data_IF_083031358479
#
_entry.id   IF_083031358479
#
_cell.length_a   1.000
_cell.length_b   1.000
_cell.length_c   1.000
_cell.angle_alpha   90.00
_cell.angle_beta   90.00
_cell.angle_gamma   90.00
#
_symmetry.space_group_name_H-M   'P 1'
#
loop_
_entity.id
_entity.type
_entity.pdbx_description
1 polymer ?
#
# COMPACT_ATOMS: atom_id res chain seq x y z
N UNK A 1 -3.80 -12.96 -15.50
CA UNK A 1 -4.35 -12.37 -14.50
C UNK A 1 -6.21 -12.36 -14.02
N UNK A 2 -6.96 -12.42 -12.94
CA UNK A 2 -8.10 -13.07 -12.82
C UNK A 2 -9.31 -12.37 -13.21
N UNK A 3 -9.76 -12.30 -14.02
CA UNK A 3 -11.11 -11.68 -14.44
C UNK A 3 -11.97 -10.65 -13.41
N UNK A 4 -11.85 -11.78 -12.42
CA UNK A 4 -12.80 -11.23 -11.34
C UNK A 4 -12.22 -10.11 -10.83
N UNK A 5 -10.86 -9.86 -10.87
CA UNK A 5 -10.06 -8.71 -9.90
C UNK A 5 -10.17 -7.29 -10.82
N UNK A 6 -10.56 -7.90 -11.73
CA UNK A 6 -10.26 -6.53 -13.01
C UNK A 6 -11.89 -6.11 -13.18
N UNK A 7 -13.17 -6.87 -13.05
CA UNK A 7 -14.15 -6.23 -12.95
C UNK A 7 -14.87 -5.38 -11.51
N UNK A 8 -13.86 -5.99 -10.24
CA UNK A 8 -14.08 -5.72 -8.92
C UNK A 8 -13.38 -4.41 -9.17
N UNK A 9 -12.43 -3.80 -9.45
CA UNK A 9 -11.66 -3.12 -9.41
C UNK A 9 -12.57 -1.86 -10.18
N UNK A 10 -13.32 -2.40 -11.56
CA UNK A 10 -13.82 -1.06 -12.25
C UNK A 10 -15.18 -0.49 -11.64
N UNK A 11 -15.71 -1.80 -10.87
CA UNK A 11 -17.12 -1.31 -10.02
C UNK A 11 -16.53 -0.42 -8.78
N UNK A 12 -15.24 -0.86 -8.08
CA UNK A 12 -15.39 -0.24 -6.82
C UNK A 12 -14.53 1.28 -6.86
N UNK A 13 -13.87 1.59 -8.28
CA UNK A 13 -13.34 2.74 -9.14
C UNK A 13 -14.57 3.52 -9.39
N UNK A 14 -15.73 3.22 -9.64
CA UNK A 14 -16.84 4.28 -10.08
C UNK A 14 -17.10 5.12 -8.45
N UNK A 15 -16.92 6.56 -9.82
CA UNK A 15 -16.81 7.45 -8.30
C UNK A 15 -17.90 7.58 -7.25
N UNK A 16 -18.64 7.04 -7.22
CA UNK A 16 -20.19 7.08 -6.00
C UNK A 16 -19.53 6.00 -5.11
N UNK A 17 -19.16 4.70 -5.69
CA UNK A 17 -18.97 3.69 -4.80
C UNK A 17 -16.99 4.09 -4.14
N UNK A 18 -16.21 4.87 -5.15
CA UNK A 18 -15.20 5.13 -4.91
C UNK A 18 -15.27 6.24 -3.40
N UNK A 19 -16.16 7.27 -3.65
CA UNK A 19 -16.26 8.40 -2.65
C UNK A 19 -16.84 7.93 -1.35
N UNK A 20 -18.21 7.00 -1.55
CA UNK A 20 -18.41 5.92 -0.76
C UNK A 20 -17.33 5.49 0.46
N UNK A 21 -16.41 4.68 -0.54
CA UNK A 21 -15.62 3.56 0.48
C UNK A 21 -14.87 4.80 0.98
N UNK A 22 -14.23 5.86 0.50
CA UNK A 22 -13.45 6.74 0.75
C UNK A 22 -13.69 7.17 2.40
N UNK A 23 -14.95 7.55 2.00
CA UNK A 23 -15.72 8.76 3.55
C UNK A 23 -16.00 7.91 4.05
N UNK A 24 -16.15 6.38 4.16
CA UNK A 24 -16.62 5.19 5.12
C UNK A 24 -15.60 4.78 5.52
N UNK A 25 -13.94 4.80 5.15
CA UNK A 25 -13.23 4.39 5.84
C UNK A 25 -12.22 5.34 6.25
N UNK A 26 -12.96 6.25 6.49
CA UNK A 26 -12.30 7.40 7.28
C UNK A 26 -12.52 7.68 8.48
N UNK A 27 -13.88 7.08 8.55
CA UNK A 27 -14.33 6.87 10.16
C UNK A 27 -13.67 5.83 10.93
N UNK A 28 -12.32 5.48 10.23
CA UNK A 28 -11.38 4.29 11.22
C UNK A 28 -10.12 4.71 11.02
N UNK A 29 -9.67 5.56 11.84
CA UNK A 29 -7.96 5.92 10.93
C UNK A 29 -7.37 4.92 11.08
N UNK A 30 -6.09 4.99 10.56
CA UNK A 30 -4.82 4.23 10.66
C UNK A 30 -3.40 5.38 10.25
N UNK A 31 -3.24 5.66 11.50
CA UNK A 31 -2.64 7.17 11.42
C UNK A 31 -2.04 7.34 10.48
N UNK A 32 -1.67 8.02 9.61
CA UNK A 32 -0.99 8.58 9.00
C UNK A 32 0.46 8.73 8.49
N UNK A 33 1.74 8.78 7.44
CA UNK A 33 2.69 8.80 7.51
C UNK A 33 3.31 9.98 6.67
N UNK A 34 3.99 10.41 7.44
CA UNK A 34 4.46 11.61 7.24
C UNK A 34 6.08 11.93 6.13
N UNK A 35 6.45 12.59 5.44
CA UNK A 35 7.41 12.47 4.79
C UNK A 35 8.77 12.31 5.29
N UNK A 36 10.15 12.04 4.83
CA UNK A 36 11.04 11.75 6.01
C UNK A 36 11.40 13.11 6.57
N UNK A 37 11.16 14.20 6.43
CA UNK A 37 11.51 15.39 7.08
C UNK A 37 10.40 15.40 8.09
N UNK A 38 9.40 15.07 8.14
CA UNK A 38 8.05 15.24 9.03
C UNK A 38 7.09 16.51 8.21
N UNK A 39 7.67 17.27 7.18
CA UNK A 39 6.91 18.37 7.16
C UNK A 39 5.62 18.26 6.19
N UNK A 40 5.55 17.22 5.08
CA UNK A 40 4.67 17.20 4.29
C UNK A 40 3.79 15.63 4.55
N UNK A 41 2.25 15.74 4.45
CA UNK A 41 2.26 14.43 4.47
C UNK A 41 2.62 13.58 3.14
N UNK A 42 2.91 12.07 3.51
CA UNK A 42 3.02 11.64 2.42
C UNK A 42 2.22 10.13 1.99
N UNK A 43 1.64 9.93 3.28
CA UNK A 43 0.54 8.53 3.08
C UNK A 43 -0.79 8.75 4.14
N UNK A 44 -2.00 9.17 3.99
CA UNK A 44 -2.87 9.26 4.87
C UNK A 44 -3.46 7.64 4.63
N UNK A 45 -3.90 7.03 6.03
CA UNK A 45 -4.47 5.43 5.87
C UNK A 45 -5.69 5.48 6.68
N UNK A 46 -6.73 4.48 6.12
CA UNK A 46 -7.49 4.29 7.03
C UNK A 46 -8.32 2.75 6.90
N UNK A 47 -8.81 2.19 8.08
CA UNK A 47 -9.47 0.77 7.89
C UNK A 47 -10.36 0.97 7.10
N UNK A 48 -10.96 -0.27 6.38
CA UNK A 48 -12.04 -0.71 5.77
C UNK A 48 -12.66 -2.05 6.16
N UNK A 49 -11.28 -2.85 6.10
CA UNK A 49 -12.25 -4.40 7.15
C UNK A 49 -10.69 -4.55 7.87
N UNK A 50 -11.19 -5.51 8.95
CA UNK A 50 -10.37 -6.56 9.69
C UNK A 50 -8.61 -5.82 10.20
N UNK A 51 -8.40 -5.06 11.00
CA UNK A 51 -7.91 -4.24 11.05
C UNK A 51 -6.84 -4.66 11.84
N UNK A 52 -5.64 -4.46 11.50
CA UNK A 52 -4.93 -5.34 12.73
C UNK A 52 -5.28 -5.28 14.52
N UNK A 53 -4.68 -6.08 14.71
CA UNK A 53 -4.72 -6.15 16.79
C UNK A 53 -3.91 -5.24 16.86
N UNK A 54 -4.01 -5.10 18.31
CA UNK A 54 -2.93 -4.61 19.03
C UNK A 54 -2.67 -5.25 20.46
N UNK A 55 -1.90 -5.50 21.01
CA UNK A 55 -1.20 -6.26 22.26
C UNK A 55 -1.13 -5.39 23.17
N UNK A 56 -1.37 -5.83 24.46
CA UNK A 56 -0.98 -4.87 25.40
C UNK A 56 -0.12 -4.19 25.35
N UNK A 57 1.09 -4.55 25.01
CA UNK A 57 1.95 -3.53 24.94
C UNK A 57 2.37 -2.45 23.89
N UNK A 58 0.85 -2.42 23.07
CA UNK A 58 0.09 -1.18 22.01
C UNK A 58 1.01 -1.60 20.92
N UNK A 59 1.63 -2.54 20.21
CA UNK A 59 2.33 -3.32 19.40
C UNK A 59 1.42 -3.96 18.15
N UNK A 60 1.69 -3.89 17.37
CA UNK A 60 0.74 -4.27 16.41
C UNK A 60 0.37 -6.00 16.23
N UNK A 61 -0.28 -6.47 16.64
CA UNK A 61 -0.90 -8.01 16.60
C UNK A 61 -1.76 -8.36 15.02
N UNK A 62 -1.67 -9.75 14.73
CA UNK A 62 -2.71 -10.07 13.54
C UNK A 62 -4.30 -9.52 13.67
N UNK A 63 -4.39 -9.77 12.49
CA UNK A 63 -5.70 -8.86 12.49
C UNK A 63 -7.12 -10.48 13.13
N UNK A 64 -8.09 -9.82 13.50
CA UNK A 64 -8.95 -10.57 14.58
C UNK A 64 -9.24 -11.99 13.49
N UNK A 65 -9.64 -11.64 12.11
CA UNK A 65 -9.96 -13.08 11.10
C UNK A 65 -8.53 -13.19 10.52
N UNK A 66 -8.04 -14.07 10.63
CA UNK A 66 -6.67 -14.56 10.41
C UNK A 66 -6.48 -14.93 8.79
N UNK A 67 -8.12 -15.69 8.26
CA UNK A 67 -8.09 -16.25 7.46
C UNK A 67 -8.95 -14.98 6.12
N UNK A 68 -9.35 -14.08 6.82
CA UNK A 68 -9.65 -12.75 6.10
C UNK A 68 -8.41 -11.67 5.66
N UNK A 69 -8.65 -11.26 4.42
CA UNK A 69 -7.83 -10.05 3.92
C UNK A 69 -7.92 -8.72 5.23
N UNK A 70 -6.63 -8.16 5.57
CA UNK A 70 -6.88 -6.83 5.91
C UNK A 70 -7.04 -5.86 5.12
N UNK A 71 -8.10 -4.83 5.32
CA UNK A 71 -8.69 -4.21 4.01
C UNK A 71 -8.32 -2.77 4.43
N UNK A 72 -7.30 -1.45 3.45
CA UNK A 72 -7.48 -0.34 3.82
C UNK A 72 -7.56 0.52 3.41
N UNK A 73 -8.17 1.65 2.85
CA UNK A 73 -8.21 2.67 2.15
C UNK A 73 -6.54 3.17 2.14
N UNK A 74 -5.76 4.02 1.04
CA UNK A 74 -4.86 5.05 0.87
C UNK A 74 -5.04 5.88 0.38
N UNK A 75 -4.42 6.89 0.41
CA UNK A 75 -4.19 8.11 0.30
C UNK A 75 -2.83 8.60 0.21
N UNK A 76 -2.23 8.26 -1.27
CA UNK A 76 -1.05 8.45 -1.46
C UNK A 76 -0.54 9.65 -1.79
N UNK A 77 -0.16 10.64 -1.12
CA UNK A 77 0.22 11.72 -1.59
C UNK A 77 1.36 12.68 -2.62
N UNK A 78 2.33 12.04 -1.76
CA UNK A 78 3.92 12.09 -2.40
C UNK A 78 4.65 10.60 -3.25
N UNK A 79 5.15 11.03 -4.07
CA UNK A 79 5.96 9.31 -4.29
C UNK A 79 6.77 8.97 -3.40
N UNK A 80 7.69 7.96 -3.37
CA UNK A 80 8.46 7.40 -2.40
C UNK A 80 9.74 8.27 -2.76
N UNK A 81 10.38 8.59 -1.42
CA UNK A 81 11.13 9.32 -1.03
C UNK A 81 12.71 8.65 -1.11
N UNK A 82 12.87 7.35 -1.33
CA UNK A 82 13.51 6.48 -1.33
C UNK A 82 14.39 6.22 -2.58
N UNK A 83 15.78 5.95 -2.26
CA UNK A 83 16.37 5.29 -3.41
C UNK A 83 16.20 4.18 -3.95
N UNK A 84 16.10 3.15 -3.23
CA UNK A 84 15.77 1.59 -3.12
C UNK A 84 14.07 1.55 -3.48
N UNK A 85 13.68 0.48 -4.05
CA UNK A 85 12.84 -0.09 -4.29
C UNK A 85 12.53 -1.24 -2.98
N UNK A 86 11.15 -1.15 -2.54
CA UNK A 86 10.96 -1.95 -0.92
C UNK A 86 10.10 -2.85 -1.30
N UNK A 87 10.09 -3.69 -0.96
CA UNK A 87 9.38 -4.68 -0.13
C UNK A 87 8.11 -4.73 0.81
N UNK A 88 7.01 -5.69 0.70
CA UNK A 88 5.92 -5.79 1.93
C UNK A 88 6.10 -6.91 2.46
N UNK A 89 5.61 -7.26 3.91
CA UNK A 89 5.82 -8.33 4.86
C UNK A 89 4.82 -9.71 4.36
N UNK A 90 3.99 -9.29 3.58
CA UNK A 90 2.35 -9.72 3.11
C UNK A 90 2.27 -10.39 1.77
N UNK A 91 1.52 -11.00 1.41
CA UNK A 91 1.08 -10.96 -0.26
C UNK A 91 0.32 -10.04 0.03
N UNK A 92 -0.04 -9.01 -1.15
CA UNK A 92 -0.87 -8.21 -1.15
C UNK A 92 -1.41 -7.47 -2.39
N UNK A 93 -2.27 -7.65 -2.58
CA UNK A 93 -3.39 -6.54 -4.01
C UNK A 93 -3.92 -5.31 -3.68
N UNK A 94 -3.58 -4.05 -4.69
CA UNK A 94 -4.22 -2.84 -4.77
C UNK A 94 -5.46 -2.62 -5.88
N UNK A 95 -6.05 -2.34 -5.48
CA UNK A 95 -7.06 -1.57 -6.40
C UNK A 95 -6.99 -0.23 -6.65
N UNK A 96 -6.96 0.54 -7.65
CA UNK A 96 -6.98 1.95 -7.41
C UNK A 96 -8.75 2.38 -7.85
N UNK A 97 -8.62 3.44 -6.67
CA UNK A 97 -10.09 3.91 -6.70
C UNK A 97 -10.12 5.55 -7.43
N UNK A 98 -9.36 6.53 -7.58
CA UNK A 98 -9.00 7.50 -7.88
C UNK A 98 -7.77 7.98 -7.94
N UNK A 99 -7.41 9.21 -9.23
CA UNK A 99 -5.94 9.27 -9.02
C UNK A 99 -5.23 8.20 -9.84
N UNK A 100 -3.81 8.44 -10.46
CA UNK A 100 -2.85 7.28 -10.41
C UNK A 100 -1.62 7.82 -10.19
N UNK A 101 -0.66 6.76 -10.43
CA UNK A 101 0.26 6.84 -9.66
C UNK A 101 1.72 5.90 -10.62
N UNK A 102 3.33 5.83 -10.76
CA UNK A 102 3.59 5.42 -11.50
C UNK A 102 4.51 4.78 -10.62
N UNK A 103 4.37 3.40 -10.63
CA UNK A 103 4.68 2.48 -10.21
C UNK A 103 6.11 1.54 -10.72
N UNK A 104 7.51 1.52 -10.13
CA UNK A 104 8.57 1.32 -10.81
C UNK A 104 9.01 -0.37 -9.96
N UNK A 105 9.26 -1.54 -10.69
CA UNK A 105 9.36 -3.11 -9.89
C UNK A 105 10.70 -3.36 -10.84
N UNK A 106 11.74 -2.95 -10.94
CA UNK A 106 13.19 -2.88 -11.87
C UNK A 106 13.87 -4.04 -11.23
N UNK A 107 13.64 -4.44 -9.69
CA UNK A 107 14.27 -5.27 -8.95
C UNK A 107 14.44 -6.97 -9.80
N UNK A 108 13.35 -7.49 -10.25
CA UNK A 108 13.23 -8.43 -11.09
C UNK A 108 12.92 -8.40 -12.67
N UNK A 109 13.44 -7.13 -12.78
CA UNK A 109 13.66 -6.75 -14.63
C UNK A 109 11.61 -6.79 -14.70
N UNK A 110 10.86 -6.06 -13.75
CA UNK A 110 9.61 -6.14 -14.69
C UNK A 110 9.20 -4.79 -15.15
N UNK A 111 8.22 -4.36 -15.74
CA UNK A 111 8.18 -3.19 -16.41
C UNK A 111 7.19 -2.07 -15.56
N UNK A 112 8.08 -1.07 -15.73
CA UNK A 112 7.01 0.39 -14.91
C UNK A 112 5.91 0.47 -15.26
N UNK A 113 4.81 1.13 -14.89
CA UNK A 113 3.36 0.84 -14.69
C UNK A 113 3.23 2.13 -14.34
N UNK A 114 1.78 2.21 -15.18
CA UNK A 114 1.64 3.90 -15.14
C UNK A 114 -0.08 2.77 -14.09
N UNK A 115 -0.40 3.50 -13.30
CA UNK A 115 -1.52 2.67 -11.92
C UNK A 115 -2.90 3.74 -12.51
N UNK A 116 -3.62 3.53 -12.64
CA UNK A 116 -4.70 4.52 -13.01
C UNK A 116 -6.37 3.60 -12.22
N UNK A 117 -7.15 4.50 -11.65
CA UNK A 117 -8.24 4.24 -11.45
C UNK A 117 -9.28 3.10 -12.12
N UNK A 118 -9.44 1.97 -11.41
CA UNK A 118 -10.08 1.24 -12.39
C UNK A 118 -8.96 -0.30 -12.29
N UNK A 119 -7.57 0.49 -12.37
CA UNK A 119 -6.60 -1.31 -12.32
C UNK A 119 -6.56 -1.68 -10.90
N UNK A 120 -6.07 -2.51 -11.09
CA UNK A 120 -5.07 -4.00 -9.92
C UNK A 120 -4.13 -4.23 -10.38
N UNK A 121 -3.21 -4.38 -8.86
CA UNK A 121 -2.26 -4.73 -8.77
C UNK A 121 -1.79 -5.67 -8.40
N UNK A 122 -1.13 -6.79 -8.14
CA UNK A 122 -0.61 -7.82 -7.05
C UNK A 122 0.87 -7.29 -6.66
N UNK A 123 1.08 -7.64 -5.33
CA UNK A 123 2.30 -7.61 -4.77
C UNK A 123 2.79 -8.64 -4.02
N UNK A 124 3.74 -9.71 -4.53
CA UNK A 124 4.09 -10.70 -3.55
C UNK A 124 4.74 -10.30 -2.18
N UNK A 125 5.57 -10.93 -0.97
CA UNK A 125 6.13 -10.38 -0.11
C UNK A 125 7.61 -10.88 -1.02
N UNK A 126 8.66 -10.10 -0.73
CA UNK A 126 10.12 -10.45 -2.03
C UNK A 126 9.81 -9.30 -3.59
N UNK A 127 8.41 -9.28 -3.33
CA UNK A 127 8.09 -8.16 -4.96
C UNK A 127 8.73 -6.92 -4.39
N UNK A 128 9.91 -6.20 -5.11
CA UNK A 128 10.14 -4.95 -4.73
C UNK A 128 9.40 -3.83 -5.86
N UNK A 129 9.18 -2.60 -5.23
CA UNK A 129 8.39 -1.89 -5.73
C UNK A 129 8.65 -0.33 -5.64
N UNK A 130 8.91 0.63 -6.24
CA UNK A 130 8.44 1.88 -5.37
C UNK A 130 7.36 3.17 -6.64
N UNK A 131 6.81 3.96 -5.77
CA UNK A 131 6.30 5.11 -6.70
C UNK A 131 6.65 6.19 -6.85
N UNK A 132 7.39 6.42 -8.04
CA UNK A 132 7.96 7.42 -8.70
C UNK A 132 7.52 8.71 -8.66
N UNK A 133 5.96 8.41 -9.31
CA UNK A 133 5.18 9.57 -9.51
C UNK A 133 3.74 9.57 -8.91
N UNK A 134 3.16 10.20 -8.14
CA UNK A 134 1.56 10.30 -8.10
C UNK A 134 1.16 11.38 -8.92
N UNK A 135 -0.61 11.78 -8.99
CA UNK A 135 -0.86 12.95 -9.82
C UNK A 135 -1.31 13.65 -8.43
N UNK A 136 -1.60 15.21 -9.20
CA UNK A 136 -1.94 16.29 -8.07
C UNK A 136 -3.26 15.87 -7.55
N UNK A 137 -2.87 16.03 -6.42
CA UNK A 137 -4.26 15.69 -4.97
C UNK A 137 -3.73 14.11 -4.81
N UNK A 138 -3.27 13.47 -5.38
CA UNK A 138 -2.66 12.29 -4.82
C UNK A 138 -3.33 11.26 -5.20
N UNK A 139 -3.03 9.74 -5.19
CA UNK A 139 -4.07 8.63 -5.54
C UNK A 139 -4.73 7.63 -4.40
N UNK A 140 -5.84 7.39 -4.57
CA UNK A 140 -6.47 6.15 -3.75
C UNK A 140 -6.61 5.12 -3.97
N UNK A 141 -6.30 4.22 -2.75
CA UNK A 141 -6.19 2.76 -3.81
C UNK A 141 -7.31 2.64 -2.37
N UNK A 142 -7.22 0.85 -2.45
CA UNK A 142 -7.84 0.10 -1.60
C UNK A 142 -6.80 -1.03 -1.28
N UNK A 143 -6.04 -1.21 -0.64
CA UNK A 143 -5.19 -1.98 -0.38
C UNK A 143 -5.34 -3.43 0.38
N UNK A 144 -5.22 -4.12 0.01
CA UNK A 144 -5.68 -5.96 0.69
C UNK A 144 -4.05 -6.51 1.15
N UNK A 145 -4.09 -6.85 2.18
CA UNK A 145 -2.83 -7.79 3.06
C UNK A 145 -3.85 -8.96 3.55
N UNK A 146 -2.77 -9.89 3.21
CA UNK A 146 -3.17 -11.52 3.62
C UNK A 146 -2.10 -11.81 5.05
N UNK A 147 -1.61 -12.64 5.18
CA UNK A 147 -0.83 -13.51 6.49
C UNK A 147 0.49 -12.84 6.64
N UNK A 148 1.12 -12.59 7.62
CA UNK A 148 2.23 -11.84 7.70
C UNK A 148 3.40 -13.13 7.52
N UNK A 149 4.66 -12.87 6.58
CA UNK A 149 5.54 -14.06 5.92
C UNK A 149 7.21 -13.51 6.22
N UNK A 150 7.30 -11.87 6.22
CA UNK A 150 8.44 -11.82 6.45
C UNK A 150 8.76 -10.31 6.93
N UNK A 151 9.72 -9.76 7.82
CA UNK A 151 9.75 -8.01 8.06
C UNK A 151 9.99 -7.90 6.61
N UNK A 152 9.80 -6.60 6.41
CA UNK A 152 9.80 -5.68 5.32
C UNK A 152 11.17 -5.13 5.21
N UNK A 153 12.05 -4.65 3.62
CA UNK A 153 12.97 -4.17 3.62
C UNK A 153 13.08 -3.41 1.96
N UNK A 154 14.30 -3.15 1.86
CA UNK A 154 14.86 -2.23 0.74
C UNK A 154 16.00 -3.16 -0.28
N UNK A 155 15.72 -3.25 -1.58
CA UNK A 155 16.72 -4.12 -2.08
C UNK A 155 17.76 -2.55 -2.31
N UNK A 156 19.01 -3.42 -1.60
CA UNK A 156 20.15 -2.55 -2.05
C UNK A 156 21.02 -2.89 -2.68
N UNK A 157 21.49 -3.06 -3.84
CA UNK A 157 22.21 -3.96 -4.78
C UNK A 157 22.01 -5.54 -4.68
N UNK A 158 20.99 -5.85 -4.99
CA UNK A 158 20.55 -7.06 -5.20
C UNK A 158 20.11 -7.90 -3.65
N UNK A 159 20.22 -7.33 -2.50
CA UNK A 159 20.19 -7.79 -1.36
C UNK A 159 19.49 -6.84 -0.37
N UNK A 160 18.30 -7.65 0.58
CA UNK A 160 17.47 -6.78 1.24
C UNK A 160 18.24 -6.44 2.46
N UNK A 161 18.25 -4.84 2.69
CA UNK A 161 18.38 -4.27 3.84
C UNK A 161 17.03 -4.32 4.56
N UNK A 162 16.95 -4.90 5.97
CA UNK A 162 15.99 -4.27 7.02
C UNK A 162 15.58 -2.84 7.01
N UNK A 163 14.25 -2.53 6.91
CA UNK A 163 13.68 -1.00 7.03
C UNK A 163 14.12 -0.04 7.94
N UNK A 164 14.71 -0.69 9.12
CA UNK A 164 15.36 -0.04 10.42
C UNK A 164 16.41 0.37 10.31
N UNK A 165 17.17 -0.54 9.57
CA UNK A 165 19.17 -0.52 9.03
C UNK A 165 18.83 0.71 8.10
N UNK A 166 17.85 0.57 7.25
CA UNK A 166 17.89 1.27 6.28
C UNK A 166 17.94 2.81 6.24
N UNK A 167 16.56 3.15 7.33
CA UNK A 167 15.98 4.13 7.42
C UNK A 167 17.06 4.66 8.99
N UNK A 168 17.60 3.97 9.31
CA UNK A 168 18.67 4.66 10.56
C UNK A 168 17.72 4.55 11.69
N UNK A 169 16.99 3.70 12.10
CA UNK A 169 15.90 4.06 12.86
C UNK A 169 15.61 2.77 13.34
N UNK A 170 15.71 3.22 15.41
CA UNK A 170 16.20 2.44 15.78
C UNK A 170 14.60 1.33 16.69
#
# INVERSE_FOLDING_TARGET
>A
MNLLWKLLARVLSQRHIANWLISRSQRTPYGPIMSRKGDQLYMDRWWTLNPYGKNAEGRTAPAKYSWLPSIRVHHICLPDDDLHEHDHPWDARTILLRGWYVEERRTHGQPTRVMQAGMTGAIKAGDYHRIARVCDGGAYTLFFTWRYIEEWGFNVDGSKVPWRDYLGID
#
